data_IF_617512960016
#
_entry.id   IF_617512960016
#
_cell.length_a   1.000
_cell.length_b   1.000
_cell.length_c   1.000
_cell.angle_alpha   90.00
_cell.angle_beta   90.00
_cell.angle_gamma   90.00
#
_symmetry.space_group_name_H-M   'P 1'
#
loop_
_entity.id
_entity.type
_entity.pdbx_description
1 polymer ?
#
# COMPACT_ATOMS: atom_id res chain seq x y z
N UNK A 1 53.15 -49.43 -58.06
CA UNK A 1 52.76 -48.27 -58.35
C UNK A 1 52.57 -47.55 -57.88
N UNK A 2 52.91 -45.73 -57.48
CA UNK A 2 52.54 -44.61 -56.26
C UNK A 2 51.38 -44.38 -56.51
N UNK A 3 50.57 -44.38 -55.19
CA UNK A 3 49.68 -43.52 -54.66
C UNK A 3 49.81 -42.86 -53.93
N UNK A 4 50.06 -41.35 -53.47
CA UNK A 4 50.05 -40.07 -53.27
C UNK A 4 49.21 -39.94 -52.18
N UNK A 5 49.36 -39.75 -50.38
CA UNK A 5 48.08 -39.44 -49.60
C UNK A 5 48.33 -37.85 -49.10
N UNK A 6 48.13 -37.03 -49.89
CA UNK A 6 48.25 -35.73 -49.39
C UNK A 6 47.16 -35.29 -48.63
N UNK A 7 47.77 -35.62 -47.08
CA UNK A 7 47.34 -34.80 -46.26
C UNK A 7 46.26 -33.37 -46.16
N UNK A 8 45.69 -32.88 -46.25
CA UNK A 8 44.93 -31.70 -45.82
C UNK A 8 43.96 -31.90 -44.71
N UNK A 9 44.22 -31.09 -43.50
CA UNK A 9 43.44 -30.27 -43.06
C UNK A 9 44.05 -30.44 -41.02
N UNK A 10 44.64 -29.25 -41.40
CA UNK A 10 44.93 -28.57 -39.90
C UNK A 10 45.19 -26.96 -40.22
N UNK A 11 44.28 -26.22 -40.23
CA UNK A 11 44.06 -24.97 -39.85
C UNK A 11 42.21 -24.49 -39.18
N UNK A 12 41.81 -24.61 -38.49
CA UNK A 12 40.70 -23.84 -38.00
C UNK A 12 40.96 -23.66 -36.42
N UNK A 13 41.92 -22.98 -36.49
CA UNK A 13 42.22 -21.71 -34.98
C UNK A 13 41.58 -20.40 -34.88
N UNK A 14 40.24 -20.66 -33.97
CA UNK A 14 40.23 -19.38 -32.84
C UNK A 14 39.52 -17.93 -33.52
N UNK A 15 37.86 -18.21 -33.24
CA UNK A 15 37.71 -17.12 -33.54
C UNK A 15 36.51 -16.92 -32.44
N UNK A 16 37.36 -17.12 -31.02
CA UNK A 16 37.02 -17.22 -29.56
C UNK A 16 36.87 -15.19 -29.26
N UNK A 17 35.85 -14.63 -30.11
CA UNK A 17 35.96 -13.25 -30.05
C UNK A 17 35.06 -13.08 -28.18
N UNK A 18 35.41 -12.06 -27.26
CA UNK A 18 34.48 -11.86 -26.82
C UNK A 18 33.41 -11.04 -27.14
N UNK A 19 31.91 -11.75 -26.15
CA UNK A 19 30.88 -11.20 -27.26
C UNK A 19 30.75 -10.02 -26.30
N UNK A 20 30.89 -9.06 -26.30
CA UNK A 20 30.47 -7.68 -25.22
C UNK A 20 28.83 -8.12 -25.19
N UNK A 21 28.40 -8.23 -24.25
CA UNK A 21 27.10 -8.41 -24.16
C UNK A 21 26.53 -6.96 -24.60
N UNK A 22 25.84 -6.73 -25.58
CA UNK A 22 25.19 -5.32 -25.87
C UNK A 22 23.95 -4.87 -25.25
N UNK A 23 23.86 -4.40 -24.00
CA UNK A 23 22.31 -4.30 -23.68
C UNK A 23 22.32 -4.25 -22.30
N UNK A 24 23.13 -3.22 -21.23
CA UNK A 24 22.66 -3.11 -20.16
C UNK A 24 22.59 -1.37 -20.38
N UNK A 25 21.66 -1.51 -20.48
CA UNK A 25 21.03 0.26 -20.58
C UNK A 25 21.51 0.98 -19.11
N UNK A 26 22.21 2.15 -19.20
CA UNK A 26 22.61 2.42 -17.27
C UNK A 26 20.76 2.98 -16.72
N UNK A 27 20.86 2.16 -15.52
CA UNK A 27 19.88 1.96 -14.58
C UNK A 27 19.34 3.86 -15.22
N UNK A 28 18.14 4.06 -15.37
CA UNK A 28 17.74 5.30 -15.25
C UNK A 28 18.14 6.39 -13.77
N UNK A 29 18.50 7.33 -14.11
CA UNK A 29 18.66 7.90 -12.67
C UNK A 29 17.61 8.40 -12.62
N UNK A 30 17.41 7.77 -10.87
CA UNK A 30 16.33 7.95 -10.42
C UNK A 30 16.36 9.44 -9.65
N UNK A 31 16.31 10.40 -9.98
CA UNK A 31 15.87 11.83 -9.06
C UNK A 31 15.40 11.73 -8.26
N UNK A 32 15.80 11.71 -6.99
CA UNK A 32 15.31 11.81 -5.83
C UNK A 32 14.30 13.44 -6.15
N UNK A 33 13.07 12.91 -6.19
CA UNK A 33 12.32 14.29 -6.35
C UNK A 33 12.62 15.55 -5.09
N UNK A 34 12.80 16.69 -5.30
CA UNK A 34 13.11 17.67 -3.93
C UNK A 34 12.05 17.34 -3.22
N UNK A 35 12.31 17.32 -1.61
CA UNK A 35 11.96 17.35 -0.54
C UNK A 35 10.91 18.56 -0.57
N UNK A 36 9.45 18.03 -0.03
CA UNK A 36 8.13 18.86 -0.05
C UNK A 36 8.46 19.88 0.94
N UNK A 37 8.60 21.36 0.85
CA UNK A 37 9.06 22.17 2.25
C UNK A 37 7.58 22.40 3.10
N UNK A 38 7.64 22.38 3.98
CA UNK A 38 6.25 23.02 4.95
C UNK A 38 6.16 24.45 5.27
N UNK A 39 5.50 25.42 4.66
CA UNK A 39 4.99 26.44 4.74
C UNK A 39 4.55 26.94 5.60
N UNK A 40 3.17 26.12 6.46
CA UNK A 40 2.69 26.67 7.43
C UNK A 40 1.98 25.38 8.14
N UNK A 41 1.41 25.10 9.79
CA UNK A 41 0.52 24.85 10.29
C UNK A 41 -0.24 25.03 11.07
N UNK A 42 -1.88 25.08 10.69
CA UNK A 42 -2.98 25.76 11.03
C UNK A 42 -3.73 24.39 11.73
N UNK A 43 -4.69 25.14 12.81
CA UNK A 43 -5.03 24.13 13.71
C UNK A 43 -6.96 24.34 14.08
N UNK A 44 -7.68 24.25 13.89
CA UNK A 44 -9.00 24.36 13.46
C UNK A 44 -9.89 23.71 14.70
N UNK A 45 -10.40 24.49 15.59
CA UNK A 45 -11.20 24.00 16.76
C UNK A 45 -12.98 24.31 16.86
N UNK A 46 -12.98 25.14 15.84
CA UNK A 46 -14.22 25.59 15.55
C UNK A 46 -14.89 25.77 14.31
N UNK A 47 -15.94 25.58 14.04
CA UNK A 47 -16.63 26.02 12.82
C UNK A 47 -16.52 24.78 11.99
N UNK A 48 -16.06 24.74 10.43
CA UNK A 48 -15.88 23.81 9.73
C UNK A 48 -14.97 23.77 8.43
N UNK A 49 -14.27 22.87 7.85
CA UNK A 49 -12.97 23.05 7.11
C UNK A 49 -13.22 21.92 6.09
N UNK A 50 -13.44 22.26 4.80
CA UNK A 50 -13.23 21.55 3.47
C UNK A 50 -14.52 20.74 3.75
N UNK A 51 -16.00 21.12 4.60
CA UNK A 51 -17.67 20.88 4.71
C UNK A 51 -16.90 19.63 5.87
N UNK A 52 -16.21 19.63 6.79
CA UNK A 52 -15.78 19.12 8.17
C UNK A 52 -15.83 19.96 9.10
N UNK A 53 -17.12 19.29 9.48
CA UNK A 53 -17.30 20.22 11.24
C UNK A 53 -17.14 19.85 12.14
N UNK A 54 -16.68 20.59 13.05
CA UNK A 54 -16.11 20.27 14.26
C UNK A 54 -17.22 19.85 15.02
N UNK A 55 -16.73 18.83 16.28
CA UNK A 55 -17.77 18.20 16.93
C UNK A 55 -18.75 17.40 16.38
N UNK A 56 -18.91 17.24 14.94
CA UNK A 56 -19.83 16.54 13.94
C UNK A 56 -19.63 14.84 14.30
N UNK A 57 -19.81 13.93 13.96
CA UNK A 57 -20.05 12.23 14.13
C UNK A 57 -19.09 12.08 13.27
N UNK A 58 -17.96 10.83 13.13
CA UNK A 58 -17.52 10.63 12.35
C UNK A 58 -17.96 10.08 10.86
N UNK A 59 -19.52 9.29 10.78
CA UNK A 59 -20.03 9.16 9.86
C UNK A 59 -20.30 10.05 8.94
N UNK A 60 -20.98 10.70 9.51
CA UNK A 60 -21.12 12.35 8.73
C UNK A 60 -19.94 12.95 8.47
N UNK A 61 -19.17 13.37 9.18
CA UNK A 61 -17.48 13.38 8.44
C UNK A 61 -16.69 12.76 7.19
N UNK A 62 -17.29 11.57 7.25
CA UNK A 62 -16.76 10.46 6.19
C UNK A 62 -17.51 10.88 4.73
N UNK A 63 -18.73 10.50 4.91
CA UNK A 63 -19.66 11.31 3.91
C UNK A 63 -19.28 12.94 2.89
N UNK A 64 -18.67 13.94 4.25
CA UNK A 64 -18.08 15.22 3.79
C UNK A 64 -16.54 14.67 2.86
N UNK A 65 -15.92 13.84 3.30
CA UNK A 65 -14.73 12.99 2.34
C UNK A 65 -14.63 12.63 1.59
N UNK A 66 -16.34 11.57 1.22
CA UNK A 66 -16.69 11.23 -0.01
C UNK A 66 -16.91 12.39 -0.95
N UNK A 67 -18.04 13.23 -0.46
CA UNK A 67 -17.91 14.76 -1.48
C UNK A 67 -16.72 15.24 -2.10
N UNK A 68 -15.12 15.07 -1.09
CA UNK A 68 -13.90 15.74 -1.82
C UNK A 68 -13.56 14.90 -2.72
N UNK A 69 -13.55 13.80 -3.26
CA UNK A 69 -13.26 13.23 -4.53
C UNK A 69 -13.61 14.01 -5.52
N UNK A 70 -15.14 14.45 -5.40
CA UNK A 70 -15.37 14.97 -6.34
C UNK A 70 -15.17 16.47 -7.03
N UNK A 71 -14.89 17.48 -5.58
CA UNK A 71 -14.39 18.68 -5.86
C UNK A 71 -12.77 18.74 -5.45
N UNK A 72 -11.96 18.04 -5.35
CA UNK A 72 -10.66 17.89 -4.60
C UNK A 72 -9.68 16.86 -5.09
N UNK A 73 -10.21 16.15 -6.26
CA UNK A 73 -9.82 14.72 -6.24
C UNK A 73 -9.54 13.78 -5.37
N UNK A 74 -9.45 13.68 -4.05
CA UNK A 74 -8.79 13.46 -2.55
C UNK A 74 -9.68 11.58 -3.47
N UNK A 75 -9.03 10.74 -3.18
CA UNK A 75 -9.35 9.16 -3.41
C UNK A 75 -8.92 8.26 -2.41
N UNK A 76 -8.09 8.66 -1.82
CA UNK A 76 -8.00 7.51 -0.69
C UNK A 76 -7.70 8.59 0.68
N UNK A 77 -8.11 7.74 2.02
CA UNK A 77 -7.69 8.37 3.09
C UNK A 77 -7.13 7.65 4.63
N UNK A 78 -5.72 7.85 4.83
CA UNK A 78 -5.66 7.14 5.65
C UNK A 78 -6.33 7.27 7.23
N UNK A 79 -6.22 6.18 7.89
CA UNK A 79 -6.84 5.96 8.87
C UNK A 79 -6.11 5.33 10.10
N UNK A 80 -5.80 6.58 11.03
CA UNK A 80 -4.65 5.35 11.72
C UNK A 80 -5.22 4.73 12.81
N UNK A 81 -4.35 4.08 13.47
CA UNK A 81 -4.13 2.90 14.47
C UNK A 81 -5.93 1.83 14.27
N UNK A 82 -6.21 1.98 12.72
CA UNK A 82 -6.94 0.71 12.72
C UNK A 82 -6.38 -0.32 12.91
N UNK A 83 -6.63 -0.97 13.66
CA UNK A 83 -6.27 -2.52 14.12
C UNK A 83 -6.93 -3.27 14.57
N UNK A 84 -6.78 -4.58 14.64
CA UNK A 84 -7.38 -5.92 14.94
C UNK A 84 -6.56 -6.85 14.83
N UNK A 85 -6.98 -7.94 16.25
CA UNK A 85 -6.75 -9.24 16.30
C UNK A 85 -7.67 -10.25 15.71
N UNK A 86 -8.93 -9.88 15.53
CA UNK A 86 -10.18 -10.51 15.13
C UNK A 86 -10.65 -10.75 13.74
N UNK A 87 -9.65 -11.70 12.96
CA UNK A 87 -10.64 -11.94 11.79
C UNK A 87 -11.78 -12.28 11.59
N UNK A 88 -12.50 -12.31 12.29
CA UNK A 88 -14.09 -12.46 11.92
C UNK A 88 -15.15 -11.42 11.58
N UNK A 89 -13.81 -10.07 11.31
CA UNK A 89 -14.50 -8.69 11.74
C UNK A 89 -13.92 -7.81 10.22
N UNK A 90 -12.98 -8.76 9.62
CA UNK A 90 -12.45 -8.53 8.09
C UNK A 90 -12.96 -8.63 6.93
N UNK A 91 -14.10 -9.61 7.07
CA UNK A 91 -15.06 -10.18 6.31
C UNK A 91 -15.52 -9.04 5.13
N UNK A 92 -16.32 -8.23 5.82
CA UNK A 92 -17.04 -7.12 5.05
C UNK A 92 -16.03 -5.78 4.83
N UNK A 93 -14.73 -6.06 5.70
CA UNK A 93 -13.70 -4.52 5.80
C UNK A 93 -12.93 -4.77 5.01
N UNK A 94 -12.34 -5.98 4.31
CA UNK A 94 -11.02 -6.03 3.62
C UNK A 94 -11.41 -5.25 2.48
N UNK A 95 -12.38 -5.56 1.70
CA UNK A 95 -12.39 -4.99 0.36
C UNK A 95 -12.79 -3.42 0.12
N UNK A 96 -13.29 -2.74 1.69
CA UNK A 96 -12.84 -1.08 1.73
C UNK A 96 -11.61 -0.55 1.59
N UNK A 97 -10.58 -1.07 1.87
CA UNK A 97 -9.20 -0.63 2.25
C UNK A 97 -8.07 -1.29 1.27
N UNK A 98 -7.34 -0.42 0.51
CA UNK A 98 -6.29 -0.65 -0.12
C UNK A 98 -5.40 -1.16 0.41
N UNK A 99 -4.95 -0.78 1.65
CA UNK A 99 -3.47 -1.46 2.09
C UNK A 99 -3.80 -1.97 3.64
N UNK A 100 -3.30 -2.75 3.51
CA UNK A 100 -3.33 -3.98 4.93
C UNK A 100 -2.14 -4.73 4.98
N UNK A 101 -1.87 -4.29 6.69
CA UNK A 101 -0.40 -4.66 7.10
C UNK A 101 -1.12 -6.14 7.81
N UNK A 102 -0.25 -7.34 8.16
CA UNK A 102 -0.28 -8.40 8.91
C UNK A 102 0.87 -8.65 10.28
N UNK A 103 1.11 -8.34 11.00
CA UNK A 103 2.21 -8.81 12.12
C UNK A 103 1.92 -8.96 13.40
N UNK A 104 3.04 -9.68 13.67
CA UNK A 104 2.93 -10.31 15.17
C UNK A 104 3.44 -9.17 16.05
N UNK A 105 4.56 -8.41 15.80
CA UNK A 105 4.76 -7.09 16.81
C UNK A 105 4.88 -5.96 16.13
N UNK A 106 5.55 -4.97 16.47
CA UNK A 106 5.38 -3.46 15.83
C UNK A 106 6.48 -3.26 14.81
N UNK A 107 6.51 -3.99 13.18
CA UNK A 107 7.44 -3.73 12.15
C UNK A 107 8.35 -5.02 12.50
N UNK A 108 7.93 -5.89 12.34
CA UNK A 108 8.79 -7.16 12.57
C UNK A 108 9.15 -7.20 10.85
N UNK A 109 10.41 -7.47 10.39
CA UNK A 109 10.82 -7.73 9.09
C UNK A 109 9.78 -9.10 8.15
N UNK A 110 9.48 -9.98 8.83
CA UNK A 110 8.32 -10.79 8.43
C UNK A 110 6.72 -10.44 8.49
N UNK A 111 6.43 -9.14 8.91
CA UNK A 111 4.98 -9.00 8.62
C UNK A 111 4.98 -8.48 7.30
N UNK A 112 3.54 -8.66 6.38
CA UNK A 112 3.60 -8.66 5.32
C UNK A 112 2.29 -7.36 5.00
N UNK A 113 2.82 -6.86 3.81
CA UNK A 113 2.09 -5.80 3.55
C UNK A 113 1.40 -5.99 2.06
N UNK A 114 0.26 -5.82 2.08
CA UNK A 114 -0.59 -6.52 0.95
C UNK A 114 -1.24 -5.09 0.22
N UNK A 115 -1.16 -4.29 -0.79
CA UNK A 115 -1.74 -3.25 -1.31
C UNK A 115 -2.87 -3.73 -2.62
N UNK A 116 -3.69 -3.47 -2.71
CA UNK A 116 -5.23 -3.74 -3.57
C UNK A 116 -5.37 -2.38 -4.43
N UNK A 117 -5.54 -2.78 -6.04
CA UNK A 117 -5.91 -1.70 -6.71
C UNK A 117 -6.75 -2.34 -7.71
N UNK A 118 -7.97 -1.84 -7.92
CA UNK A 118 -9.00 -2.40 -8.61
C UNK A 118 -9.48 -3.50 -8.42
N UNK A 119 -9.75 -3.41 -7.01
CA UNK A 119 -10.04 -4.47 -6.26
C UNK A 119 -9.53 -6.18 -6.55
N UNK A 120 -8.24 -5.65 -6.77
CA UNK A 120 -7.39 -7.05 -7.20
C UNK A 120 -5.71 -6.80 -6.36
N UNK A 121 -5.37 -7.75 -5.94
CA UNK A 121 -3.59 -7.89 -5.47
C UNK A 121 -2.79 -7.16 -6.24
N UNK A 122 -2.33 -6.25 -5.94
CA UNK A 122 -1.40 -5.51 -6.67
C UNK A 122 0.21 -6.09 -6.07
N UNK A 123 0.36 -5.64 -5.63
CA UNK A 123 1.39 -6.29 -4.56
C UNK A 123 1.57 -6.81 -3.30
N UNK A 124 2.49 -7.64 -3.17
CA UNK A 124 2.55 -8.18 -1.73
C UNK A 124 4.45 -8.07 -1.20
N UNK A 125 4.31 -7.64 -0.55
CA UNK A 125 5.92 -7.36 0.49
C UNK A 125 5.84 -7.68 1.91
N UNK A 126 6.89 -8.00 2.17
CA UNK A 126 7.77 -8.07 3.74
C UNK A 126 7.70 -6.80 4.22
N UNK A 127 7.89 -6.28 5.39
CA UNK A 127 8.51 -5.66 5.99
C UNK A 127 9.82 -5.48 5.83
N UNK A 128 10.69 -6.14 5.62
CA UNK A 128 12.27 -6.26 5.41
C UNK A 128 12.34 -5.17 3.13
N UNK A 129 11.06 -5.24 3.31
CA UNK A 129 11.26 -4.61 1.77
C UNK A 129 11.30 -5.72 0.15
N UNK A 130 10.89 -7.33 1.04
CA UNK A 130 11.14 -8.47 -0.31
C UNK A 130 9.73 -8.26 -0.92
N UNK A 131 9.62 -7.85 -1.85
CA UNK A 131 8.48 -8.27 -2.82
C UNK A 131 8.84 -9.94 -3.32
N UNK A 132 7.27 -10.56 -3.06
CA UNK A 132 6.52 -11.87 -3.35
C UNK A 132 5.25 -11.81 -4.05
N UNK A 133 5.86 -12.34 -5.31
CA UNK A 133 4.57 -13.04 -6.08
C UNK A 133 2.92 -13.96 -5.21
N UNK A 134 3.68 -14.35 -4.24
CA UNK A 134 2.85 -14.78 -3.21
C UNK A 134 2.84 -14.91 -1.49
N UNK A 135 1.97 -14.94 -0.77
CA UNK A 135 2.55 -15.47 0.50
C UNK A 135 1.06 -15.80 1.31
N UNK A 136 1.58 -17.14 1.91
CA UNK A 136 2.99 -17.51 2.42
C UNK A 136 3.42 -18.18 0.68
N UNK A 137 5.03 -18.19 1.06
CA UNK A 137 5.72 -19.11 -0.21
C UNK A 137 5.48 -20.16 -0.64
N UNK A 138 5.45 -20.81 0.67
CA UNK A 138 5.83 -22.50 0.12
C UNK A 138 4.49 -23.18 0.61
N UNK A 139 3.04 -22.48 0.78
CA UNK A 139 1.87 -23.05 0.49
C UNK A 139 1.06 -22.84 -1.06
N UNK A 140 0.61 -23.97 -1.12
CA UNK A 140 -0.35 -24.18 -1.95
C UNK A 140 -0.91 -22.58 -2.80
N UNK A 141 -1.49 -22.77 -3.78
CA UNK A 141 -2.05 -21.12 -4.35
C UNK A 141 -3.58 -21.32 -4.08
N UNK A 142 -4.44 -22.03 -3.88
CA UNK A 142 -5.81 -22.24 -3.07
C UNK A 142 -5.69 -21.85 -1.79
N UNK A 143 -4.34 -21.69 -0.68
CA UNK A 143 -4.33 -21.74 0.58
C UNK A 143 -3.20 -20.05 0.47
N UNK A 144 -2.94 -19.55 -0.10
CA UNK A 144 -1.99 -18.35 -0.38
C UNK A 144 -2.90 -17.27 -1.38
N UNK A 145 -2.35 -15.84 -0.67
CA UNK A 145 -2.45 -14.92 -1.46
C UNK A 145 -1.60 -14.65 -2.41
N UNK A 146 -1.95 -14.25 -3.65
CA UNK A 146 -1.43 -14.19 -4.91
C UNK A 146 -1.53 -12.42 -5.58
N UNK A 147 -0.71 -12.61 -6.25
CA UNK A 147 -1.10 -11.02 -6.94
C UNK A 147 -2.37 -11.74 -8.30
N UNK A 148 -3.11 -10.48 -8.21
CA UNK A 148 -4.40 -10.83 -9.18
C UNK A 148 -5.30 -11.50 -8.40
N UNK A 149 -5.51 -12.13 -6.85
CA UNK A 149 -6.35 -11.93 -6.38
C UNK A 149 -7.54 -10.83 -6.22
N UNK A 150 -9.13 -11.48 -5.91
CA UNK A 150 -9.76 -10.67 -5.78
C UNK A 150 -9.86 -10.13 -4.28
N UNK A 151 -10.20 -8.65 -4.06
CA UNK A 151 -10.12 -8.44 -2.08
C UNK A 151 -11.08 -9.31 -1.55
N UNK A 152 -12.54 -9.50 -1.93
CA UNK A 152 -13.08 -10.75 -1.63
C UNK A 152 -12.79 -12.41 -1.09
N UNK A 153 -12.38 -12.52 -2.52
CA UNK A 153 -11.23 -13.71 -1.76
C UNK A 153 -10.51 -13.66 -0.55
N UNK A 154 -9.61 -12.64 0.16
CA UNK A 154 -8.76 -12.76 0.80
C UNK A 154 -9.11 -13.14 2.30
N UNK A 155 -10.40 -13.33 2.51
CA UNK A 155 -11.14 -13.13 3.91
C UNK A 155 -10.95 -14.87 4.10
N UNK A 156 -11.25 -15.69 2.96
CA UNK A 156 -11.20 -17.03 3.18
C UNK A 156 -9.42 -17.57 3.32
N UNK A 157 -8.73 -16.79 2.17
CA UNK A 157 -7.08 -16.96 2.80
C UNK A 157 -6.85 -16.30 3.71
N UNK A 158 -6.94 -15.65 4.55
CA UNK A 158 -6.26 -15.11 5.95
C UNK A 158 -6.99 -16.55 6.56
N UNK A 159 -8.09 -16.88 7.01
CA UNK A 159 -8.55 -17.58 7.59
C UNK A 159 -7.87 -19.12 7.78
N UNK A 160 -7.46 -20.00 6.28
CA UNK A 160 -6.72 -20.59 5.61
C UNK A 160 -5.17 -20.55 6.18
N UNK A 161 -4.68 -19.41 6.03
CA UNK A 161 -3.05 -18.98 6.24
C UNK A 161 -3.12 -18.94 7.94
N UNK A 162 -3.97 -18.38 8.55
CA UNK A 162 -3.95 -18.36 10.11
C UNK A 162 -4.14 -20.09 10.87
N UNK A 163 -4.95 -20.63 9.88
CA UNK A 163 -4.86 -22.26 10.53
C UNK A 163 -3.58 -22.90 10.41
N UNK A 164 -2.39 -22.21 9.42
CA UNK A 164 -1.48 -23.36 9.79
C UNK A 164 -0.24 -22.27 10.90
N UNK A 165 -0.21 -23.32 11.71
CA UNK A 165 0.44 -22.52 13.43
C UNK A 165 1.39 -21.69 12.80
N UNK A 166 2.15 -21.99 11.82
CA UNK A 166 3.87 -21.14 11.39
C UNK A 166 3.17 -19.57 10.79
N UNK A 167 2.25 -19.20 10.51
CA UNK A 167 1.82 -18.26 10.20
C UNK A 167 0.72 -17.58 11.05
N UNK A 168 0.31 -17.80 12.16
CA UNK A 168 -0.56 -17.78 12.75
C UNK A 168 -0.26 -16.64 13.71
N UNK A 169 0.90 -16.39 14.30
CA UNK A 169 1.79 -15.26 14.70
C UNK A 169 1.29 -13.82 14.01
N UNK A 170 1.04 -13.67 12.81
CA UNK A 170 0.94 -13.13 11.68
C UNK A 170 -0.26 -12.36 12.02
N UNK A 171 -1.49 -12.65 12.17
CA UNK A 171 -2.63 -12.33 12.38
C UNK A 171 -3.11 -11.30 13.91
N UNK A 172 -2.27 -11.41 14.42
CA UNK A 172 -2.45 -10.68 16.02
C UNK A 172 -2.45 -9.40 15.56
N UNK A 173 -1.72 -8.33 14.65
CA UNK A 173 -1.85 -7.08 14.37
C UNK A 173 -1.93 -7.16 13.03
N UNK A 174 -3.58 -6.75 12.97
CA UNK A 174 -3.97 -6.88 11.13
C UNK A 174 -4.47 -5.17 11.30
N UNK A 175 -3.86 -4.61 10.44
CA UNK A 175 -3.94 -2.85 9.91
C UNK A 175 -4.53 -2.51 9.05
N UNK A 176 -5.59 -2.03 8.48
CA UNK A 176 -6.19 -1.65 7.42
C UNK A 176 -5.98 0.05 7.34
N UNK A 177 -5.15 0.45 7.02
CA UNK A 177 -4.52 1.72 6.79
C UNK A 177 -5.13 2.60 5.87
N UNK A 178 -5.17 2.42 4.44
CA UNK A 178 -5.33 2.98 3.86
C UNK A 178 -6.89 2.95 2.98
N UNK A 179 -8.05 3.58 3.12
CA UNK A 179 -8.87 3.31 2.61
C UNK A 179 -9.52 4.33 1.38
N UNK A 180 -10.08 3.24 0.45
CA UNK A 180 -10.74 3.92 -0.51
C UNK A 180 -11.41 4.59 -0.47
N UNK A 181 -12.24 6.10 -0.38
CA UNK A 181 -13.05 7.02 -0.41
C UNK A 181 -14.62 6.64 -1.25
N UNK A 182 -14.22 5.83 -2.25
CA UNK A 182 -15.00 5.38 -3.35
C UNK A 182 -16.04 4.23 -2.62
N UNK A 183 -15.04 3.27 -1.36
CA UNK A 183 -15.84 2.14 -0.84
C UNK A 183 -17.12 2.85 0.30
N UNK A 184 -17.90 2.23 0.94
CA UNK A 184 -19.01 2.66 2.06
C UNK A 184 -18.27 2.59 3.84
N UNK A 185 -18.47 3.65 4.53
CA UNK A 185 -18.08 3.92 5.58
C UNK A 185 -17.69 2.42 6.57
N UNK A 186 -16.29 2.49 6.76
CA UNK A 186 -16.64 1.65 8.00
C UNK A 186 -16.39 1.97 9.40
N UNK A 187 -17.59 1.03 10.07
CA UNK A 187 -18.02 1.69 11.52
C UNK A 187 -16.73 1.93 12.45
N UNK A 188 -16.36 0.50 12.47
CA UNK A 188 -14.68 0.58 13.22
C UNK A 188 -13.54 1.67 13.18
N UNK A 189 -13.55 2.65 12.02
CA UNK A 189 -13.06 3.71 11.92
C UNK A 189 -13.47 4.74 13.22
N UNK A 190 -14.44 4.94 13.40
CA UNK A 190 -14.93 5.83 14.28
C UNK A 190 -14.35 5.63 15.93
N UNK A 191 -13.29 4.52 16.24
CA UNK A 191 -12.39 4.20 17.26
C UNK A 191 -11.22 4.77 16.86
N UNK A 192 -11.01 5.19 15.57
CA UNK A 192 -9.71 5.76 15.24
C UNK A 192 -9.40 6.98 16.09
N UNK A 193 -8.07 7.59 16.48
CA UNK A 193 -8.23 9.07 16.97
C UNK A 193 -7.84 9.49 15.67
N UNK A 194 -7.27 9.39 14.10
CA UNK A 194 -7.20 10.18 13.44
C UNK A 194 -7.05 9.42 12.32
N UNK A 195 -7.73 10.89 11.39
CA UNK A 195 -7.84 10.50 10.12
C UNK A 195 -7.03 11.46 9.38
N UNK A 196 -6.29 11.37 7.97
CA UNK A 196 -6.10 11.68 6.97
C UNK A 196 -5.95 12.03 5.90
N UNK A 197 -5.52 12.76 4.80
CA UNK A 197 -5.53 13.05 3.49
C UNK A 197 -4.74 13.97 2.71
N UNK A 198 -4.58 13.93 1.68
CA UNK A 198 -3.55 15.06 1.26
C UNK A 198 -4.70 15.45 -0.09
N UNK A 199 -3.96 16.69 -0.62
CA UNK A 199 -4.72 17.18 -1.60
C UNK A 199 -3.97 18.66 -2.33
N UNK A 200 -4.40 19.06 -3.46
CA UNK A 200 -3.21 19.96 -4.18
C UNK A 200 -4.25 20.96 -4.32
N UNK A 201 -4.25 22.38 -3.51
CA UNK A 201 -5.27 23.24 -3.52
C UNK A 201 -4.83 24.30 -4.92
N UNK A 202 -3.58 24.16 -5.17
CA UNK A 202 -2.81 25.10 -6.39
C UNK A 202 -1.91 24.11 -6.96
N UNK A 203 -1.46 24.48 -8.02
CA UNK A 203 0.03 23.99 -8.73
C UNK A 203 1.14 24.48 -7.71
N UNK A 204 1.84 23.20 -7.40
CA UNK A 204 3.14 23.40 -6.58
C UNK A 204 3.08 23.66 -5.15
N UNK A 205 2.07 22.90 -4.80
CA UNK A 205 0.90 23.08 -3.29
C UNK A 205 0.57 21.95 -2.86
N UNK A 206 0.78 21.66 -1.89
CA UNK A 206 -0.27 20.45 -1.00
C UNK A 206 -0.75 20.49 0.29
N UNK A 207 -1.90 20.29 0.33
CA UNK A 207 -2.16 20.67 2.04
C UNK A 207 -2.39 18.98 2.45
N UNK A 208 -1.60 18.33 3.36
CA UNK A 208 -2.19 17.64 4.59
C UNK A 208 -3.19 18.11 5.67
N UNK A 209 -4.27 17.25 5.39
CA UNK A 209 -5.46 17.49 6.00
C UNK A 209 -5.50 16.52 7.37
N UNK A 210 -5.35 16.54 8.57
CA UNK A 210 -5.31 15.81 9.67
C UNK A 210 -7.08 15.79 10.42
N UNK A 211 -7.89 14.83 10.66
CA UNK A 211 -9.07 14.94 11.11
C UNK A 211 -8.44 14.14 12.34
N UNK A 212 -8.71 15.32 13.42
CA UNK A 212 -8.50 14.54 14.85
C UNK A 212 -9.86 14.21 15.68
N UNK A 213 -10.11 12.57 16.50
CA UNK A 213 -11.17 12.49 17.00
C UNK A 213 -11.20 12.61 18.14
N UNK A 214 -12.69 12.90 19.11
CA UNK A 214 -12.54 12.14 20.64
C UNK A 214 -13.94 11.59 20.53
N UNK A 215 -13.92 10.76 21.31
CA UNK A 215 -15.70 9.53 21.57
C UNK A 215 -16.22 9.65 20.64
N UNK A 216 -15.59 9.46 19.37
CA UNK A 216 -16.13 9.10 18.10
C UNK A 216 -16.47 10.81 17.17
N UNK A 217 -16.36 11.77 17.75
CA UNK A 217 -16.07 13.04 17.16
C UNK A 217 -15.17 13.66 16.88
N UNK A 218 -15.56 15.02 16.10
CA UNK A 218 -14.10 15.65 15.20
C UNK A 218 -14.22 16.84 16.68
N UNK A 219 -12.69 16.73 17.41
CA UNK A 219 -12.09 17.32 17.94
C UNK A 219 -11.75 18.61 17.58
N UNK A 220 -11.07 18.66 16.47
CA UNK A 220 -10.08 19.62 15.87
C UNK A 220 -9.83 19.10 14.19
N UNK A 221 -9.30 19.90 13.67
CA UNK A 221 -8.73 19.00 12.42
C UNK A 221 -7.56 20.71 12.06
N UNK A 222 -5.58 19.78 12.11
CA UNK A 222 -4.57 20.15 11.33
C UNK A 222 -4.43 20.30 10.12
N UNK A 223 -4.20 21.05 9.45
CA UNK A 223 -3.74 21.54 8.37
C UNK A 223 -2.18 21.60 7.72
N UNK A 224 -1.50 21.04 7.55
CA UNK A 224 0.31 21.37 7.10
C UNK A 224 0.05 21.70 5.35
N UNK A 225 0.60 22.96 5.33
CA UNK A 225 0.78 23.62 3.60
C UNK A 225 1.66 23.37 3.50
N UNK A 226 2.28 22.81 2.29
CA UNK A 226 4.03 22.16 1.45
C UNK A 226 3.41 22.93 0.25
N UNK A 227 5.53 23.40 0.17
CA UNK A 227 5.64 23.22 -1.11
C UNK A 227 5.52 22.43 -1.74
N UNK A 228 5.52 22.15 -3.17
CA UNK A 228 6.11 20.99 -4.08
C UNK A 228 6.86 22.01 -4.96
N UNK A 229 8.10 21.57 -5.56
CA UNK A 229 9.39 21.75 -6.12
C UNK A 229 9.11 21.05 -7.57
#
# INVERSE_FOLDING_TARGET
MKKILSGTLFFLTLMSGCQMNPSIAPDPVTVCPPPAVVLSRDSIATGSYLGLTINEEAENVYAGLQALRQTKGVTFLNVVSNVTSDLTQLRERLPLYQYILLDQNQGTDSGVQITLEFDQVKSIYLNSGKQLSQWPTNLKAESSIRLGDAAGSLYAKFVNIRAVGAYANKFERIFLMTKNLAAAYDPAMRQSPQWYFTYTPNSGLMDEVQVHFQDGKVRYISVIHYKMD
#
